data_IF_195201479031
#
_entry.id   IF_195201479031
#
_cell.length_a   1.000
_cell.length_b   1.000
_cell.length_c   1.000
_cell.angle_alpha   90.00
_cell.angle_beta   90.00
_cell.angle_gamma   90.00
#
_symmetry.space_group_name_H-M   'P 1'
#
loop_
_entity.id
_entity.type
_entity.pdbx_description
1 polymer ?
#
# COMPACT_ATOMS: atom_id res chain seq x y z
N UNK A 1 33.32 -39.79 4.79
CA UNK A 1 32.15 -39.31 5.41
C UNK A 1 32.29 -37.68 5.22
N UNK A 2 31.75 -37.10 4.39
CA UNK A 2 31.50 -35.62 4.08
C UNK A 2 30.28 -35.08 3.04
N UNK A 3 29.19 -35.92 3.36
CA UNK A 3 27.87 -35.91 2.90
C UNK A 3 27.18 -35.07 3.62
N UNK A 4 27.34 -35.25 4.98
CA UNK A 4 26.10 -34.67 5.75
C UNK A 4 26.35 -33.01 6.06
N UNK A 5 27.23 -32.48 5.66
CA UNK A 5 27.28 -30.64 5.52
C UNK A 5 26.65 -30.17 4.68
N UNK A 6 26.97 -30.35 3.70
CA UNK A 6 26.28 -30.09 2.74
C UNK A 6 24.76 -30.03 2.33
N UNK A 7 24.13 -31.19 2.67
CA UNK A 7 22.74 -31.17 2.91
C UNK A 7 21.92 -30.40 4.30
N UNK A 8 22.84 -29.83 5.32
CA UNK A 8 22.65 -29.07 6.00
C UNK A 8 22.60 -27.76 5.61
N UNK A 9 23.69 -27.06 4.56
CA UNK A 9 23.71 -25.69 4.09
C UNK A 9 22.84 -25.73 3.44
N UNK A 10 22.15 -26.43 2.55
CA UNK A 10 20.90 -26.55 2.15
C UNK A 10 19.69 -26.37 2.09
N UNK A 11 19.93 -26.91 3.26
CA UNK A 11 18.46 -27.06 4.11
C UNK A 11 18.11 -25.52 5.14
N UNK A 12 19.46 -25.21 4.90
CA UNK A 12 19.31 -24.10 5.89
C UNK A 12 19.13 -22.78 5.03
N UNK A 13 19.80 -22.79 3.68
CA UNK A 13 19.23 -21.99 3.05
C UNK A 13 17.56 -22.01 2.39
N UNK A 14 17.46 -23.51 2.52
CA UNK A 14 16.15 -22.77 1.96
C UNK A 14 14.98 -22.79 2.78
N UNK A 15 15.27 -22.46 4.01
CA UNK A 15 14.24 -22.33 5.06
C UNK A 15 14.89 -21.10 5.45
N UNK A 16 15.44 -20.36 5.45
CA UNK A 16 15.57 -18.40 4.61
C UNK A 16 15.25 -18.06 3.48
N UNK A 17 15.16 -18.71 2.36
CA UNK A 17 14.48 -18.43 0.95
C UNK A 17 13.19 -18.57 1.32
N UNK A 18 12.25 -19.10 2.00
CA UNK A 18 10.70 -19.25 2.46
C UNK A 18 10.29 -18.13 3.89
N UNK A 19 11.42 -17.89 4.21
CA UNK A 19 10.98 -16.73 4.90
C UNK A 19 10.73 -15.81 4.98
N UNK A 20 11.56 -14.83 3.55
CA UNK A 20 11.07 -14.07 2.66
C UNK A 20 10.28 -13.90 1.58
N UNK A 21 9.71 -14.77 1.73
CA UNK A 21 8.46 -15.03 0.74
C UNK A 21 7.49 -14.32 1.70
N UNK A 22 7.59 -13.28 2.09
CA UNK A 22 6.29 -12.60 2.60
C UNK A 22 5.50 -12.35 1.46
N UNK A 23 4.45 -13.01 0.88
CA UNK A 23 3.04 -12.44 0.28
C UNK A 23 2.90 -10.70 -0.07
N UNK A 24 3.13 -10.41 -0.97
CA UNK A 24 2.50 -8.86 -0.85
C UNK A 24 0.96 -9.43 -0.60
N UNK A 25 0.28 -9.30 0.33
CA UNK A 25 -0.54 -8.91 0.91
C UNK A 25 -1.06 -7.42 0.53
N UNK A 26 -1.89 -7.45 -0.41
CA UNK A 26 -2.35 -6.21 -0.12
C UNK A 26 -3.40 -5.99 0.72
N UNK A 27 -2.84 -4.47 0.92
CA UNK A 27 -3.90 -4.29 2.24
C UNK A 27 -4.96 -3.25 1.74
N UNK A 28 -5.05 -3.40 0.81
CA UNK A 28 -6.68 -3.04 0.31
C UNK A 28 -7.81 -3.46 0.74
N UNK A 29 -8.63 -2.58 1.62
CA UNK A 29 -9.56 -3.14 2.24
C UNK A 29 -11.10 -3.15 1.85
N UNK A 30 -11.47 -4.56 1.12
CA UNK A 30 -12.40 -4.00 0.24
C UNK A 30 -13.80 -3.72 1.13
N UNK A 31 -14.28 -2.77 0.65
CA UNK A 31 -15.75 -2.16 1.21
C UNK A 31 -15.47 -0.46 1.96
N UNK A 32 -13.76 -0.32 1.80
CA UNK A 32 -13.28 0.94 1.77
C UNK A 32 -12.56 1.64 0.70
N UNK A 33 -12.47 2.86 1.05
CA UNK A 33 -11.46 3.77 -0.46
C UNK A 33 -10.56 4.77 0.68
N UNK A 34 -9.17 4.70 0.45
CA UNK A 34 -8.49 5.25 0.94
C UNK A 34 -7.85 6.71 0.12
N UNK A 35 -8.26 7.69 -0.12
CA UNK A 35 -7.46 8.61 -0.92
C UNK A 35 -6.22 9.25 -0.15
N UNK A 36 -5.68 9.33 -1.01
CA UNK A 36 -4.00 10.14 -0.80
C UNK A 36 -4.10 11.50 -1.58
N UNK A 37 -4.17 12.97 -0.44
CA UNK A 37 -4.07 14.47 -1.30
C UNK A 37 -2.90 15.07 -0.55
N UNK A 38 -2.33 15.97 -1.28
CA UNK A 38 -1.19 16.53 -0.46
C UNK A 38 -2.07 18.00 1.00
N UNK A 39 -1.47 18.57 1.38
CA UNK A 39 -2.09 18.59 2.92
C UNK A 39 -2.16 20.26 2.68
N UNK A 40 -1.67 20.31 1.40
CA UNK A 40 -1.85 22.22 1.08
C UNK A 40 -3.17 22.48 0.00
N UNK A 41 -3.92 21.06 0.09
CA UNK A 41 -5.07 21.27 -1.08
C UNK A 41 -6.55 21.08 0.33
N UNK A 42 -7.70 21.34 -0.91
CA UNK A 42 -9.07 21.32 0.43
C UNK A 42 -9.58 19.84 0.53
N UNK A 43 -8.82 19.13 1.39
CA UNK A 43 -8.71 17.77 1.76
C UNK A 43 -10.58 17.76 2.93
N UNK A 44 -10.77 18.76 3.30
CA UNK A 44 -11.83 19.05 4.20
C UNK A 44 -12.67 18.78 3.34
N UNK A 45 -12.79 19.26 1.72
CA UNK A 45 -14.17 19.69 1.08
C UNK A 45 -14.32 18.07 0.55
N UNK A 46 -13.22 17.47 0.18
CA UNK A 46 -12.77 16.01 -0.15
C UNK A 46 -13.46 14.69 0.75
N UNK A 47 -13.42 15.37 1.85
CA UNK A 47 -13.62 13.95 3.16
C UNK A 47 -15.32 14.87 3.14
N UNK A 48 -16.36 15.73 3.19
CA UNK A 48 -17.18 15.93 2.72
C UNK A 48 -18.55 14.90 1.64
N UNK A 49 -17.32 15.04 0.54
CA UNK A 49 -17.70 14.31 -0.66
C UNK A 49 -17.67 12.64 -0.59
N UNK A 50 -16.93 12.27 0.37
CA UNK A 50 -16.29 11.09 0.88
C UNK A 50 -17.50 10.65 1.78
N UNK A 51 -17.89 11.64 2.99
CA UNK A 51 -19.03 11.13 3.64
C UNK A 51 -20.49 11.15 2.91
N UNK A 52 -20.45 11.98 1.64
CA UNK A 52 -22.15 11.78 0.77
C UNK A 52 -21.61 10.22 -0.14
N UNK A 53 -20.67 9.86 -0.53
CA UNK A 53 -20.48 8.93 -1.14
C UNK A 53 -20.55 7.83 0.09
N UNK A 54 -20.06 7.87 0.82
CA UNK A 54 -20.72 6.91 2.20
C UNK A 54 -22.04 6.87 2.51
N UNK A 55 -22.77 7.70 2.48
CA UNK A 55 -24.46 7.74 2.59
C UNK A 55 -24.99 7.29 1.56
N UNK A 56 -24.42 7.27 0.17
CA UNK A 56 -25.03 6.52 -0.95
C UNK A 56 -25.07 5.17 -1.45
N UNK A 57 -23.46 4.80 -0.94
CA UNK A 57 -23.05 3.77 -1.91
C UNK A 57 -22.85 2.92 -0.36
N UNK A 58 -22.74 2.98 0.85
CA UNK A 58 -22.51 2.42 2.30
C UNK A 58 -20.91 2.32 2.03
N UNK A 59 -20.02 2.01 1.50
CA UNK A 59 -18.71 2.42 1.18
C UNK A 59 -17.80 3.73 2.07
N UNK A 60 -17.28 3.07 2.72
CA UNK A 60 -16.56 4.20 3.92
C UNK A 60 -15.41 4.74 2.97
N UNK A 61 -14.99 6.34 3.41
CA UNK A 61 -14.15 7.29 2.42
C UNK A 61 -13.11 7.55 3.64
N UNK A 62 -12.29 7.79 3.50
CA UNK A 62 -10.70 8.08 4.22
C UNK A 62 -9.62 9.03 3.27
N UNK A 63 -9.95 10.23 3.77
CA UNK A 63 -8.76 11.34 2.95
C UNK A 63 -7.81 11.29 3.94
N UNK A 64 -6.51 11.22 3.53
CA UNK A 64 -5.06 11.04 4.63
C UNK A 64 -4.18 11.98 2.92
N UNK A 65 -3.12 12.76 4.31
CA UNK A 65 -2.43 13.87 3.46
C UNK A 65 -1.16 13.30 4.48
N UNK A 66 -0.30 11.90 4.16
CA UNK A 66 0.93 12.08 4.20
C UNK A 66 2.12 13.21 3.91
N UNK A 67 3.17 13.30 4.90
CA UNK A 67 4.02 14.21 4.13
C UNK A 67 5.10 13.58 2.94
N UNK A 68 5.43 13.89 2.13
CA UNK A 68 5.88 13.49 0.56
C UNK A 68 5.02 12.60 0.05
N UNK A 69 3.46 12.34 0.17
CA UNK A 69 3.20 11.33 -0.41
C UNK A 69 3.67 10.92 -1.98
N UNK A 70 4.60 11.88 -2.94
CA UNK A 70 4.49 11.45 -3.98
C UNK A 70 6.10 10.79 -3.73
N UNK A 71 6.96 10.65 -2.90
CA UNK A 71 8.18 9.79 -3.06
C UNK A 71 7.70 8.14 -1.97
N UNK A 72 6.29 8.50 -1.27
CA UNK A 72 5.80 7.25 -0.20
C UNK A 72 5.11 6.44 -1.54
N UNK A 73 4.52 6.96 -2.28
CA UNK A 73 3.64 6.46 -3.22
C UNK A 73 3.87 5.34 -4.04
N UNK A 74 4.93 5.23 -4.88
CA UNK A 74 5.59 4.91 -5.42
C UNK A 74 6.09 3.28 -4.20
N UNK A 75 6.71 3.52 -3.51
CA UNK A 75 7.40 2.64 -2.59
C UNK A 75 6.03 1.83 -2.38
N UNK A 76 5.19 2.07 -1.66
CA UNK A 76 3.91 1.08 -0.86
C UNK A 76 3.16 0.44 -2.56
N UNK A 77 2.72 0.98 -3.30
CA UNK A 77 2.56 0.66 -4.32
C UNK A 77 2.55 -0.22 -5.01
N UNK A 78 4.63 -0.37 -5.44
CA UNK A 78 5.06 -1.39 -5.64
C UNK A 78 4.46 -3.10 -4.94
N UNK A 79 4.65 -2.60 -3.63
CA UNK A 79 4.34 -3.77 -2.79
C UNK A 79 2.86 -3.74 -2.63
N UNK A 80 1.75 -3.29 -3.36
CA UNK A 80 0.70 -3.69 -3.21
C UNK A 80 -0.24 -3.02 -2.49
N UNK A 81 0.37 -2.44 -1.38
CA UNK A 81 -0.32 -1.58 0.17
C UNK A 81 -0.06 0.21 -0.96
N UNK A 82 -0.86 0.73 -0.02
CA UNK A 82 -0.88 2.16 -0.25
C UNK A 82 -2.63 2.55 -0.74
N UNK A 83 -2.86 4.10 -1.26
CA UNK A 83 -3.97 4.46 -1.49
C UNK A 83 -4.98 3.72 -2.74
N UNK A 84 -6.32 3.74 -2.66
CA UNK A 84 -6.71 3.27 -3.98
C UNK A 84 -6.94 4.77 -4.33
N UNK A 85 -6.53 5.55 -4.31
CA UNK A 85 -6.03 7.11 -5.75
C UNK A 85 -5.65 7.88 -4.22
N UNK A 86 -4.13 8.15 -5.38
CA UNK A 86 -3.52 9.28 -5.25
C UNK A 86 -3.93 10.64 -5.93
N UNK A 87 -4.26 11.69 -5.49
CA UNK A 87 -4.25 13.31 -6.16
C UNK A 87 -2.68 13.31 -6.05
N UNK A 88 -2.09 13.98 -7.16
CA UNK A 88 -1.16 14.69 -7.52
C UNK A 88 -1.42 15.55 -8.66
N UNK A 89 -0.20 16.11 -8.75
CA UNK A 89 -0.14 17.04 -10.19
C UNK A 89 0.62 16.04 -11.33
N UNK A 90 -0.11 15.87 -12.27
CA UNK A 90 0.27 14.70 -13.52
C UNK A 90 2.02 14.74 -14.37
N UNK A 91 2.87 15.57 -13.13
CA UNK A 91 4.54 15.16 -13.78
C UNK A 91 5.12 14.19 -12.92
N UNK A 92 4.00 13.44 -11.84
CA UNK A 92 5.32 12.76 -11.22
C UNK A 92 4.57 11.34 -10.80
N UNK A 93 3.18 10.62 -11.89
CA UNK A 93 2.65 9.98 -12.21
C UNK A 93 2.49 9.67 -13.29
N UNK A 94 2.74 8.48 -14.53
CA UNK A 94 2.40 8.47 -15.50
C UNK A 94 3.17 7.30 -16.59
#
# INVERSE_FOLDING_TARGET
MKIKTGARILALSALTTMMFSASALAKIEEGKLVIWINGDKGYNGLAEVGKKFEKDTGIKVTVEHPDKLEEKFPQVAATGDGPDIIFWAHDRFG
#
